data_IF_229894384223
#
_entry.id   IF_229894384223
#
_cell.length_a   1.000
_cell.length_b   1.000
_cell.length_c   1.000
_cell.angle_alpha   90.00
_cell.angle_beta   90.00
_cell.angle_gamma   90.00
#
_symmetry.space_group_name_H-M   'P 1'
#
loop_
_entity.id
_entity.type
_entity.pdbx_description
1 polymer ?
#
# COMPACT_ATOMS: atom_id res chain seq x y z
N UNK A 1 -19.15 -19.09 10.45
CA UNK A 1 -19.66 -18.10 9.15
C UNK A 1 -19.15 -16.33 9.10
N UNK A 2 -18.97 -16.03 10.33
CA UNK A 2 -18.47 -14.61 10.92
C UNK A 2 -16.95 -14.78 10.37
N UNK A 3 -16.05 -15.55 10.59
CA UNK A 3 -14.01 -15.40 10.23
C UNK A 3 -14.15 -15.48 9.05
N UNK A 4 -14.72 -16.04 7.92
CA UNK A 4 -14.56 -15.33 6.10
C UNK A 4 -14.32 -14.03 5.66
N UNK A 5 -15.92 -13.35 6.27
CA UNK A 5 -15.79 -11.96 5.90
C UNK A 5 -14.53 -11.28 6.34
N UNK A 6 -14.25 -11.63 7.68
CA UNK A 6 -13.42 -10.82 8.26
C UNK A 6 -11.89 -10.44 7.76
N UNK A 7 -11.45 -11.69 6.67
CA UNK A 7 -10.08 -11.86 6.30
C UNK A 7 -10.21 -11.03 4.99
N UNK A 8 -11.12 -11.01 3.81
CA UNK A 8 -11.25 -10.38 2.98
C UNK A 8 -11.05 -8.58 3.22
N UNK A 9 -11.97 -8.29 4.26
CA UNK A 9 -12.07 -7.04 4.82
C UNK A 9 -10.61 -6.80 4.94
N UNK A 10 -10.07 -7.14 6.16
CA UNK A 10 -8.95 -6.49 6.45
C UNK A 10 -7.83 -6.86 5.18
N UNK A 11 -7.41 -7.82 4.11
CA UNK A 11 -6.81 -7.65 3.18
C UNK A 11 -6.86 -6.87 2.46
N UNK A 12 -7.96 -5.92 2.05
CA UNK A 12 -8.67 -4.89 1.40
C UNK A 12 -8.42 -3.61 1.84
N UNK A 13 -8.20 -4.01 3.31
CA UNK A 13 -7.90 -2.66 4.43
C UNK A 13 -6.16 -2.55 4.21
N UNK A 14 -5.58 -3.39 4.51
CA UNK A 14 -4.06 -3.40 4.95
C UNK A 14 -3.54 -2.72 3.38
N UNK A 15 -3.73 -3.94 2.15
CA UNK A 15 -3.97 -3.28 0.71
C UNK A 15 -3.78 -1.72 0.23
N UNK A 16 -4.78 -1.01 0.53
CA UNK A 16 -5.56 0.40 0.68
C UNK A 16 -4.37 0.99 2.02
N UNK A 17 -4.09 0.44 2.84
CA UNK A 17 -3.11 1.38 3.78
C UNK A 17 -1.87 1.25 2.89
N UNK A 18 -1.45 0.15 2.54
CA UNK A 18 -0.24 -0.02 1.98
C UNK A 18 -0.19 0.90 0.81
N UNK A 19 -1.22 1.20 0.11
CA UNK A 19 -1.61 1.97 -1.41
C UNK A 19 -1.14 3.49 -1.18
N UNK A 20 -2.07 3.85 -0.16
CA UNK A 20 -1.91 5.46 0.34
C UNK A 20 -0.31 5.46 1.01
N UNK A 21 0.40 4.51 1.61
CA UNK A 21 1.95 4.62 2.33
C UNK A 21 2.68 4.83 1.12
N UNK A 22 2.36 4.20 0.18
CA UNK A 22 3.10 4.22 -1.47
C UNK A 22 3.12 5.26 -1.92
N UNK A 23 1.88 5.75 -2.53
CA UNK A 23 1.59 7.21 -3.02
C UNK A 23 1.99 8.46 -1.77
N UNK A 24 2.16 8.50 -0.71
CA UNK A 24 2.42 9.28 0.03
C UNK A 24 3.97 9.28 0.59
N UNK A 25 4.60 8.59 -0.58
CA UNK A 25 5.98 8.35 -0.55
C UNK A 25 7.05 9.64 -0.42
N UNK A 26 6.66 10.06 -1.65
CA UNK A 26 7.05 11.55 -2.49
C UNK A 26 6.59 13.08 -1.79
N UNK A 27 5.17 12.80 -0.96
CA UNK A 27 4.70 14.31 -0.17
C UNK A 27 3.98 14.41 -1.54
N UNK A 28 3.70 13.84 -2.97
CA UNK A 28 2.59 14.44 -3.97
C UNK A 28 1.98 13.61 -4.45
N UNK A 29 0.59 13.64 -4.70
CA UNK A 29 -0.82 13.25 -5.30
C UNK A 29 -0.79 13.70 -6.77
N UNK A 30 -0.21 12.56 -8.09
CA UNK A 30 -0.20 12.79 -9.11
C UNK A 30 -1.32 12.18 -9.32
N UNK A 31 -1.81 12.46 -11.13
CA UNK A 31 -3.29 11.84 -11.82
C UNK A 31 -3.14 10.42 -11.42
N UNK A 32 -2.23 9.72 -12.13
CA UNK A 32 -1.98 8.82 -12.00
C UNK A 32 -2.57 7.86 -10.68
N UNK A 33 -1.36 8.10 -9.49
CA UNK A 33 -1.83 7.73 -8.12
C UNK A 33 -3.30 8.11 -7.60
N UNK A 34 -4.00 9.20 -7.94
CA UNK A 34 -5.61 9.83 -7.49
C UNK A 34 -6.38 8.51 -8.48
N UNK A 35 -5.82 7.93 -9.72
CA UNK A 35 -6.89 7.18 -10.33
C UNK A 35 -6.79 5.65 -10.13
N UNK A 36 -5.47 5.04 -9.01
CA UNK A 36 -5.04 4.01 -8.57
C UNK A 36 -5.95 3.97 -7.49
N UNK A 37 -6.32 4.79 -6.46
CA UNK A 37 -6.97 4.90 -5.56
C UNK A 37 -8.90 4.84 -5.47
N UNK A 38 -8.99 5.49 -6.94
CA UNK A 38 -10.44 5.53 -7.53
C UNK A 38 -10.53 4.18 -8.27
N UNK A 39 -9.43 3.56 -8.59
CA UNK A 39 -9.69 2.01 -9.04
C UNK A 39 -9.92 1.09 -7.84
N UNK A 40 -9.09 1.20 -6.77
CA UNK A 40 -9.50 0.59 -5.56
C UNK A 40 -10.89 0.68 -5.04
N UNK A 41 -11.55 1.75 -5.19
CA UNK A 41 -12.78 2.08 -4.50
C UNK A 41 -13.62 1.24 -5.45
N UNK A 42 -13.46 1.51 -6.82
CA UNK A 42 -14.63 0.49 -7.43
C UNK A 42 -14.24 -1.14 -7.56
N UNK A 43 -12.94 -1.46 -7.93
CA UNK A 43 -12.64 -2.77 -7.09
C UNK A 43 -13.34 -3.87 -6.11
N UNK A 44 -13.06 -2.75 -5.12
CA UNK A 44 -13.84 -3.22 -3.79
C UNK A 44 -14.96 -3.12 -3.25
N UNK A 45 -16.09 -1.99 -4.19
CA UNK A 45 -17.07 -2.06 -4.04
C UNK A 45 -17.88 -3.42 -2.95
N UNK A 46 -17.45 -4.19 -4.28
CA UNK A 46 -18.17 -5.16 -3.93
C UNK A 46 -18.62 -6.21 -2.63
N UNK A 47 -17.29 -5.78 -1.34
CA UNK A 47 -17.28 -6.27 -0.38
C UNK A 47 -17.83 -5.29 0.46
N UNK A 48 -18.80 -4.47 -0.07
CA UNK A 48 -19.58 -3.50 0.93
C UNK A 48 -20.93 -4.57 1.34
N UNK A 49 -20.81 -5.69 0.75
CA UNK A 49 -22.18 -6.36 1.06
C UNK A 49 -22.02 -6.91 2.46
N UNK A 50 -20.52 -6.71 2.82
CA UNK A 50 -20.12 -6.92 4.56
C UNK A 50 -20.80 -5.74 5.27
N UNK A 51 -21.42 -5.54 6.04
CA UNK A 51 -21.47 -4.41 6.99
C UNK A 51 -20.34 -3.69 7.16
N UNK A 52 -19.34 -4.12 7.83
CA UNK A 52 -18.08 -4.20 9.14
C UNK A 52 -17.06 -3.25 7.65
N UNK A 53 -16.75 -4.08 6.14
CA UNK A 53 -16.31 -3.38 5.14
C UNK A 53 -16.98 -1.87 4.81
N UNK A 54 -18.63 -2.32 4.72
CA UNK A 54 -19.32 -1.19 3.83
C UNK A 54 -19.04 0.17 5.07
N UNK A 55 -18.67 0.07 6.51
CA UNK A 55 -18.58 1.21 7.53
C UNK A 55 -17.15 2.01 7.32
N UNK A 56 -15.94 1.13 6.66
CA UNK A 56 -14.43 1.51 6.25
C UNK A 56 -14.87 2.08 5.16
N UNK A 57 -15.55 1.71 4.04
CA UNK A 57 -15.78 2.38 2.50
C UNK A 57 -16.19 3.56 2.55
N UNK A 58 -17.59 3.90 3.36
CA UNK A 58 -18.06 4.63 3.47
C UNK A 58 -17.80 6.22 4.08
N UNK A 59 -16.61 5.71 4.79
CA UNK A 59 -15.57 7.06 5.29
C UNK A 59 -14.70 7.28 4.24
N UNK A 60 -14.14 6.52 3.67
CA UNK A 60 -13.11 6.47 2.42
C UNK A 60 -13.52 7.21 1.49
N UNK A 61 -14.53 6.22 0.47
CA UNK A 61 -14.70 6.85 -0.90
C UNK A 61 -14.85 8.01 -1.10
N UNK A 62 -15.46 9.01 -0.18
CA UNK A 62 -16.13 9.91 -0.32
C UNK A 62 -14.74 11.12 -0.22
N UNK A 63 -13.66 10.84 0.42
CA UNK A 63 -12.39 11.45 0.05
C UNK A 63 -11.58 11.44 -1.26
N UNK A 64 -11.79 10.27 -1.70
CA UNK A 64 -11.26 10.04 -2.83
C UNK A 64 -12.24 10.54 -4.41
N UNK A 65 -13.53 10.27 -4.18
CA UNK A 65 -14.12 10.65 -4.62
C UNK A 65 -14.31 12.37 -4.97
N UNK A 66 -14.03 13.90 -3.92
CA UNK A 66 -14.52 15.01 -3.87
C UNK A 66 -13.64 15.94 -5.27
N UNK A 67 -12.99 14.69 -5.78
CA UNK A 67 -12.04 15.35 -7.08
C UNK A 67 -10.63 15.58 -7.26
N UNK A 68 -9.89 15.90 -5.87
CA UNK A 68 -8.82 15.62 -5.86
C UNK A 68 -8.25 15.04 -4.19
N UNK A 69 -7.30 13.92 -4.41
CA UNK A 69 -6.61 13.80 -3.08
C UNK A 69 -5.66 14.80 -2.77
N UNK A 70 -5.44 15.04 -1.51
CA UNK A 70 -4.67 16.30 -0.92
C UNK A 70 -4.07 15.87 0.40
N UNK A 71 -3.00 16.16 1.52
CA UNK A 71 -2.20 15.85 2.23
C UNK A 71 -3.36 15.49 3.52
N UNK A 72 -4.15 16.59 3.69
CA UNK A 72 -4.91 16.00 4.88
C UNK A 72 -6.16 15.19 4.65
N UNK A 73 -6.88 14.88 3.38
CA UNK A 73 -7.37 13.48 2.84
C UNK A 73 -6.62 12.34 3.42
N UNK A 74 -5.07 12.55 2.63
CA UNK A 74 -4.25 11.30 2.73
C UNK A 74 -4.34 10.97 4.79
N UNK A 75 -4.25 11.68 4.81
CA UNK A 75 -3.63 11.87 6.77
C UNK A 75 -4.75 11.42 7.18
N UNK A 76 -6.27 11.64 6.90
CA UNK A 76 -7.50 11.56 7.27
C UNK A 76 -7.93 10.29 6.99
N UNK A 77 -7.79 9.64 5.39
CA UNK A 77 -7.68 8.20 5.55
C UNK A 77 -6.80 7.34 5.99
N UNK A 78 -5.93 7.59 6.29
CA UNK A 78 -4.59 7.10 7.01
C UNK A 78 -5.05 6.80 8.45
N UNK A 79 -5.63 7.97 9.56
CA UNK A 79 -6.33 7.58 10.64
C UNK A 79 -7.34 6.83 10.17
N UNK A 80 -8.55 7.05 9.78
CA UNK A 80 -9.23 5.98 9.83
C UNK A 80 -9.29 4.26 9.36
N UNK A 81 -8.30 4.24 8.55
CA UNK A 81 -7.51 2.78 8.52
C UNK A 81 -7.25 2.23 9.56
N UNK A 82 -6.34 3.15 10.07
CA UNK A 82 -5.50 2.34 11.30
C UNK A 82 -6.52 2.57 12.48
N UNK A 83 -7.51 3.19 12.74
CA UNK A 83 -8.91 2.96 13.92
C UNK A 83 -9.54 1.77 13.53
N UNK A 84 -9.86 1.54 12.07
CA UNK A 84 -10.32 0.34 11.63
C UNK A 84 -9.67 -0.97 12.00
N UNK A 85 -8.28 -0.58 11.13
CA UNK A 85 -7.47 -1.92 11.86
C UNK A 85 -7.31 -2.56 12.66
N UNK A 86 -7.31 -1.33 14.32
CA UNK A 86 -6.94 -1.60 15.26
C UNK A 86 -8.34 -1.97 15.84
N UNK A 87 -9.79 -2.41 15.55
CA UNK A 87 -10.79 -2.87 16.25
C UNK A 87 -10.40 -4.67 15.85
N UNK A 88 -9.43 -4.94 14.88
CA UNK A 88 -8.99 -6.21 15.02
C UNK A 88 -8.21 -6.52 15.70
N UNK A 89 -8.17 -8.36 16.20
CA UNK A 89 -7.24 -9.02 16.45
C UNK A 89 -6.09 -9.65 15.78
N UNK A 90 -5.06 -9.61 16.01
CA UNK A 90 -3.90 -9.75 15.30
C UNK A 90 -4.22 -11.00 14.63
N UNK A 91 -4.81 -12.25 15.17
CA UNK A 91 -5.25 -13.33 14.61
C UNK A 91 -6.00 -13.35 13.33
N UNK A 92 -6.67 -12.96 13.47
CA UNK A 92 -7.94 -12.42 12.34
C UNK A 92 -7.07 -12.57 10.71
N UNK A 93 -6.58 -12.41 10.59
CA UNK A 93 -5.55 -12.22 9.45
C UNK A 93 -4.09 -13.00 9.78
N UNK A 94 -3.44 -13.88 8.37
CA UNK A 94 -2.22 -13.94 7.90
C UNK A 94 -1.47 -13.63 7.07
N UNK A 95 0.08 -12.83 7.84
CA UNK A 95 0.45 -12.21 7.39
C UNK A 95 0.31 -10.79 6.55
N UNK A 96 -0.81 -9.74 7.33
CA UNK A 96 -0.73 -8.36 7.32
C UNK A 96 0.08 -7.61 6.22
N UNK A 97 1.49 -7.88 7.17
CA UNK A 97 2.39 -6.96 6.40
C UNK A 97 3.10 -7.52 4.91
N UNK A 98 1.92 -8.30 4.66
CA UNK A 98 2.19 -9.18 3.10
C UNK A 98 1.31 -8.02 1.85
N UNK A 99 -0.01 -8.05 2.58
CA UNK A 99 -1.25 -7.39 1.82
C UNK A 99 -0.80 -5.65 1.95
N UNK A 100 -0.37 -5.39 3.28
CA UNK A 100 0.22 -3.94 3.40
C UNK A 100 1.72 -3.90 1.87
N UNK A 101 2.55 -4.78 2.32
CA UNK A 101 3.27 -4.78 1.40
C UNK A 101 3.08 -4.44 -0.31
N UNK A 102 2.14 -5.43 -0.96
CA UNK A 102 1.70 -5.32 -1.87
C UNK A 102 1.00 -4.11 -1.71
N UNK A 103 0.36 -3.63 -1.27
CA UNK A 103 -0.38 -2.01 -1.98
C UNK A 103 1.12 -1.16 -1.92
N UNK A 104 1.91 -1.20 -0.71
CA UNK A 104 2.92 -0.58 -1.51
C UNK A 104 3.19 -0.25 -2.48
N UNK A 105 3.34 -1.59 -3.13
CA UNK A 105 4.10 -1.62 -4.46
C UNK A 105 2.82 -1.31 -5.52
N UNK A 106 1.45 -1.45 -5.14
CA UNK A 106 0.70 -1.00 -6.44
C UNK A 106 0.84 1.06 -6.36
N UNK A 107 1.21 1.29 -5.15
CA UNK A 107 1.17 2.86 -5.14
C UNK A 107 2.67 3.77 -5.40
N UNK A 108 4.06 2.61 -5.47
CA UNK A 108 5.23 3.28 -5.95
C UNK A 108 4.60 2.29 -7.83
N UNK A 109 3.92 2.21 -8.23
CA UNK A 109 3.85 2.02 -9.34
C UNK A 109 2.58 2.58 -10.05
N UNK A 110 1.72 3.17 -9.70
CA UNK A 110 0.94 4.16 -9.65
C UNK A 110 2.01 5.34 -9.92
N UNK A 111 2.40 5.99 -9.40
CA UNK A 111 3.26 7.26 -9.81
C UNK A 111 3.94 7.27 -11.04
N UNK A 112 3.89 6.00 -11.64
CA UNK A 112 4.40 5.79 -13.15
C UNK A 112 6.12 5.77 -13.14
N UNK A 113 6.80 6.68 -12.63
CA UNK A 113 7.99 7.24 -12.57
C UNK A 113 8.80 6.54 -11.44
N UNK A 114 9.77 5.41 -11.15
CA UNK A 114 10.05 5.28 -9.70
C UNK A 114 11.12 6.07 -9.48
N UNK A 115 11.41 7.07 -8.29
CA UNK A 115 12.50 8.03 -7.59
C UNK A 115 13.17 7.92 -6.95
N UNK A 116 14.30 8.26 -6.68
CA UNK A 116 15.46 7.93 -5.56
C UNK A 116 14.55 8.23 -3.96
N UNK A 117 13.72 8.88 -3.74
CA UNK A 117 13.10 9.33 -2.55
C UNK A 117 11.95 8.34 -2.31
N UNK A 118 11.42 7.84 -2.88
CA UNK A 118 10.30 6.67 -3.23
C UNK A 118 11.04 5.42 -2.22
N UNK A 119 12.20 5.11 -2.94
CA UNK A 119 13.26 4.03 -2.72
C UNK A 119 13.72 4.31 -1.05
N UNK A 120 14.92 4.99 -1.09
CA UNK A 120 14.95 5.63 0.09
C UNK A 120 13.78 5.29 1.43
N UNK A 121 12.42 5.76 1.42
CA UNK A 121 11.05 5.41 2.12
C UNK A 121 11.12 4.12 2.93
N UNK A 122 11.06 3.43 1.33
CA UNK A 122 10.93 1.97 1.14
C UNK A 122 11.65 1.54 1.99
N UNK A 123 13.11 1.52 1.89
CA UNK A 123 14.31 1.11 2.93
C UNK A 123 13.84 1.37 4.33
N UNK A 124 13.77 2.47 4.53
CA UNK A 124 13.56 2.51 5.79
C UNK A 124 11.80 2.11 6.61
N UNK A 125 11.30 1.96 5.83
CA UNK A 125 10.00 1.12 5.75
C UNK A 125 11.19 -0.47 6.40
N UNK A 126 11.19 -0.82 5.73
CA UNK A 126 12.14 -1.89 5.80
C UNK A 126 12.59 -2.57 6.60
N UNK A 127 13.85 -1.40 6.79
CA UNK A 127 14.67 -1.41 8.04
C UNK A 127 13.73 -1.49 9.69
N UNK A 128 12.58 -0.57 9.38
CA UNK A 128 11.66 -0.89 10.44
C UNK A 128 10.98 -1.93 10.79
N UNK A 129 10.75 -3.04 9.75
CA UNK A 129 10.41 -4.41 9.61
C UNK A 129 10.88 -5.35 9.30
N UNK A 130 12.26 -5.18 10.13
CA UNK A 130 13.69 -5.98 10.17
C UNK A 130 13.13 -7.50 10.53
N UNK A 131 11.76 -7.64 11.11
CA UNK A 131 11.74 -8.76 11.58
C UNK A 131 10.41 -9.72 10.85
N UNK A 132 10.22 -9.38 9.42
CA UNK A 132 9.95 -10.07 8.39
C UNK A 132 10.98 -10.36 7.11
N UNK A 133 12.36 -10.27 7.80
CA UNK A 133 13.32 -11.12 6.64
C UNK A 133 13.27 -12.60 7.34
N UNK A 134 13.49 -13.45 6.39
CA UNK A 134 12.89 -15.11 6.21
C UNK A 134 11.76 -15.19 5.16
N UNK A 135 10.93 -14.06 5.11
CA UNK A 135 9.54 -14.45 4.10
C UNK A 135 9.79 -13.70 2.62
N UNK A 136 9.11 -14.19 1.81
CA UNK A 136 9.24 -13.91 0.48
C UNK A 136 8.03 -12.71 0.27
N UNK A 137 8.16 -11.96 -0.20
CA UNK A 137 9.54 -11.46 -1.38
C UNK A 137 10.57 -10.40 -0.23
N UNK A 138 10.18 -10.32 0.63
CA UNK A 138 11.00 -9.52 1.73
C UNK A 138 12.75 -9.64 1.33
N UNK A 139 13.13 -11.57 1.56
CA UNK A 139 14.49 -11.70 1.15
C UNK A 139 14.88 -11.27 -0.07
N UNK A 140 14.39 -11.12 -1.04
CA UNK A 140 14.50 -10.59 -2.44
C UNK A 140 14.17 -9.21 -2.42
N UNK A 141 14.08 -8.16 -1.78
CA UNK A 141 13.84 -7.25 -2.24
C UNK A 141 14.18 -6.26 -1.21
N UNK A 142 14.93 -6.49 -0.12
CA UNK A 142 15.71 -5.67 0.89
C UNK A 142 16.90 -5.75 0.13
N UNK A 143 18.06 -6.89 -0.25
CA UNK A 143 18.95 -6.81 -1.29
C UNK A 143 18.86 -6.07 -2.53
N UNK A 144 17.81 -6.25 -3.45
CA UNK A 144 17.58 -5.25 -4.41
C UNK A 144 17.66 -3.44 -4.38
N UNK A 145 17.03 -3.50 -2.87
CA UNK A 145 16.51 -1.97 -2.73
C UNK A 145 18.17 -1.20 -2.00
N UNK A 146 18.89 -2.26 -1.23
CA UNK A 146 20.20 -2.24 -0.92
C UNK A 146 20.95 -1.74 -1.76
N UNK A 147 21.11 -2.42 -2.96
CA UNK A 147 21.99 -2.68 -4.50
C UNK A 147 21.76 -0.84 -5.06
N UNK A 148 20.09 -0.94 -5.73
CA UNK A 148 19.42 -0.13 -6.44
C UNK A 148 19.86 1.44 -5.46
N UNK A 149 19.95 1.86 -4.05
CA UNK A 149 20.73 3.02 -3.13
C UNK A 149 22.44 2.51 -3.05
N UNK A 150 22.98 1.94 -3.23
CA UNK A 150 24.68 2.03 -3.46
C UNK A 150 25.45 2.89 -3.42
N UNK A 151 24.87 3.58 -4.55
CA UNK A 151 25.16 5.34 -4.75
C UNK A 151 24.33 6.54 -4.61
N UNK A 152 23.84 5.91 -3.57
CA UNK A 152 22.40 7.22 -2.96
C UNK A 152 21.65 7.63 -4.41
N UNK A 153 21.63 7.48 -5.68
CA UNK A 153 20.52 7.57 -6.25
C UNK A 153 19.96 6.43 -7.48
N UNK A 154 18.60 6.69 -7.60
CA UNK A 154 18.04 5.64 -8.51
C UNK A 154 17.93 5.49 -9.78
N UNK A 155 18.75 5.16 -10.64
CA UNK A 155 18.98 5.69 -12.52
C UNK A 155 17.81 4.80 -13.25
N UNK A 156 17.45 5.16 -14.11
CA UNK A 156 16.48 4.28 -15.33
C UNK A 156 16.30 2.95 -14.93
N UNK A 157 18.16 2.20 -15.17
CA UNK A 157 18.13 0.87 -15.50
C UNK A 157 17.29 0.14 -14.09
N UNK A 158 18.07 0.86 -12.88
CA UNK A 158 17.33 0.35 -11.51
C UNK A 158 16.23 0.21 -11.19
N UNK A 159 15.27 1.54 -11.69
CA UNK A 159 13.49 2.16 -11.43
C UNK A 159 13.62 0.88 -12.33
N UNK A 160 13.95 0.88 -13.69
CA UNK A 160 12.64 -0.65 -14.11
C UNK A 160 12.99 -2.00 -13.74
N UNK A 161 14.33 -2.25 -13.07
CA UNK A 161 14.15 -3.33 -12.04
C UNK A 161 13.79 -3.53 -10.69
N UNK A 162 13.44 -2.67 -10.49
CA UNK A 162 12.43 -2.06 -9.58
C UNK A 162 11.10 -2.86 -10.08
N UNK A 163 10.67 -1.73 -11.37
CA UNK A 163 9.07 -1.71 -11.67
C UNK A 163 8.64 -3.63 -11.67
N UNK A 164 9.84 -3.80 -12.51
CA UNK A 164 9.71 -5.65 -13.00
C UNK A 164 9.34 -6.39 -11.59
N UNK A 165 10.52 -6.37 -10.82
CA UNK A 165 10.32 -6.93 -9.44
C UNK A 165 8.59 -6.62 -8.34
N UNK A 166 8.14 -5.42 -8.40
CA UNK A 166 6.96 -4.82 -8.19
C UNK A 166 6.04 -5.80 -8.78
N UNK A 167 5.83 -5.41 -10.21
CA UNK A 167 4.72 -6.22 -11.26
C UNK A 167 5.11 -7.89 -11.01
N UNK A 168 5.85 -8.13 -10.72
CA UNK A 168 6.22 -10.15 -10.85
C UNK A 168 5.77 -10.32 -9.29
N UNK A 169 5.75 -9.77 -7.61
CA UNK A 169 5.11 -9.76 -6.82
C UNK A 169 4.12 -9.04 -6.44
N UNK A 170 3.18 -8.66 -7.43
CA UNK A 170 1.76 -8.37 -6.83
C UNK A 170 0.93 -9.73 -6.33
N UNK A 171 -0.14 -9.48 -5.93
CA UNK A 171 -0.61 -10.41 -4.77
C UNK A 171 -2.12 -10.54 -5.46
#
# INVERSE_FOLDING_TARGET
MKTQNNSETLKAAYELAGMIYGISLDGTVNRNEYEALKNWCFQNESLCQDSTFQTLYEKIQPLILDGKVNHEELHDMNQILKTFLGDFESEEIKHPNLYFLNGIFEGILASGDINTYEIYRLKQWLEKNSNLKGESPFDELIPLVESVLADQKVDDQEAVKLKEFFQNHLL
#
